data_IF_278167388229
#
_entry.id   IF_278167388229
#
_cell.length_a   1.000
_cell.length_b   1.000
_cell.length_c   1.000
_cell.angle_alpha   90.00
_cell.angle_beta   90.00
_cell.angle_gamma   90.00
#
_symmetry.space_group_name_H-M   'P 1'
#
loop_
_entity.id
_entity.type
_entity.pdbx_description
1 polymer ?
#
# COMPACT_ATOMS: atom_id res chain seq x y z
N UNK A 1 18.52 -14.21 -17.00
CA UNK A 1 17.72 -14.47 -15.87
C UNK A 1 18.02 -12.67 -15.47
N UNK A 2 17.03 -11.97 -15.97
CA UNK A 2 16.67 -11.08 -15.65
C UNK A 2 15.62 -10.63 -14.64
N UNK A 3 16.25 -10.20 -13.51
CA UNK A 3 15.09 -10.12 -12.47
C UNK A 3 14.76 -8.31 -12.49
N UNK A 4 13.81 -8.57 -13.51
CA UNK A 4 12.90 -6.98 -13.69
C UNK A 4 12.42 -6.90 -11.62
N UNK A 5 13.26 -6.26 -11.00
CA UNK A 5 13.24 -5.01 -9.69
C UNK A 5 11.66 -4.56 -10.61
N UNK A 6 10.72 -4.36 -10.56
CA UNK A 6 9.83 -3.59 -10.66
C UNK A 6 10.04 -2.62 -9.64
N UNK A 7 11.20 -1.75 -9.41
CA UNK A 7 11.58 -0.54 -8.73
C UNK A 7 10.64 0.06 -8.96
N UNK A 8 9.40 0.20 -7.62
CA UNK A 8 8.78 1.32 -7.37
C UNK A 8 9.46 2.42 -7.53
N UNK A 9 9.60 3.53 -9.17
CA UNK A 9 10.24 4.71 -9.02
C UNK A 9 9.81 5.49 -8.45
N UNK A 10 10.29 5.67 -7.30
CA UNK A 10 10.09 6.60 -6.39
C UNK A 10 10.26 7.93 -6.69
N UNK A 11 8.98 8.81 -6.99
CA UNK A 11 9.44 9.76 -7.62
C UNK A 11 9.66 10.84 -5.98
N UNK A 12 10.48 11.30 -6.93
CA UNK A 12 11.15 12.26 -5.98
C UNK A 12 11.31 13.04 -4.99
N UNK A 13 9.61 13.38 -5.72
CA UNK A 13 8.75 14.16 -4.78
C UNK A 13 8.53 14.02 -3.35
N UNK A 14 7.96 12.65 -3.28
CA UNK A 14 7.60 12.46 -1.98
C UNK A 14 8.30 11.73 -1.06
N UNK A 15 9.69 11.39 -1.07
CA UNK A 15 10.54 10.75 -0.77
C UNK A 15 11.28 11.65 0.74
N UNK A 16 10.54 12.08 1.75
CA UNK A 16 11.09 12.72 2.86
C UNK A 16 11.19 13.83 2.07
N UNK A 17 11.23 14.85 0.72
CA UNK A 17 11.76 15.91 0.51
C UNK A 17 10.82 16.63 0.69
N UNK A 18 9.15 16.40 0.90
CA UNK A 18 8.34 17.39 1.42
C UNK A 18 7.80 17.18 2.76
N UNK A 19 8.59 16.28 3.55
CA UNK A 19 8.53 16.23 5.08
C UNK A 19 9.78 16.99 5.92
N UNK A 20 9.23 18.41 6.21
CA UNK A 20 10.30 18.95 7.14
C UNK A 20 10.91 18.17 8.53
N UNK A 21 11.81 18.15 8.40
CA UNK A 21 12.37 16.65 9.43
C UNK A 21 12.80 17.39 10.69
N UNK A 22 12.71 19.13 9.96
CA UNK A 22 13.11 20.03 11.64
C UNK A 22 11.90 20.45 12.20
N UNK A 23 10.59 19.65 12.00
CA UNK A 23 9.44 19.89 12.47
C UNK A 23 8.71 18.50 12.98
N UNK A 24 8.80 17.52 12.07
CA UNK A 24 7.96 16.15 11.85
C UNK A 24 9.31 14.77 12.12
N UNK A 25 9.03 14.90 13.07
CA UNK A 25 10.20 13.99 14.00
C UNK A 25 10.05 11.93 13.82
N UNK A 26 8.36 12.13 14.09
CA UNK A 26 7.67 10.39 14.76
C UNK A 26 6.50 10.36 13.87
N UNK A 27 6.25 9.05 13.33
CA UNK A 27 5.45 8.59 12.89
C UNK A 27 4.72 7.49 13.69
N UNK A 28 3.37 7.45 13.88
CA UNK A 28 2.57 6.55 14.22
C UNK A 28 1.94 6.04 13.08
N UNK A 29 1.73 3.95 12.79
CA UNK A 29 1.09 3.35 11.60
C UNK A 29 0.77 2.64 12.57
N UNK A 30 -1.33 2.76 12.32
CA UNK A 30 -1.59 1.76 13.45
C UNK A 30 -2.04 0.67 12.17
N UNK A 31 -2.47 -0.06 13.14
CA UNK A 31 -2.62 -1.70 12.56
C UNK A 31 -4.05 -1.68 11.84
N UNK A 32 -3.87 -1.91 10.40
CA UNK A 32 -4.79 -1.42 9.39
C UNK A 32 -5.97 -2.86 9.64
N UNK A 33 -7.04 -2.90 9.30
CA UNK A 33 -8.34 -4.15 9.61
C UNK A 33 -8.58 -4.10 8.50
N UNK A 34 -8.85 -5.54 8.43
CA UNK A 34 -9.92 -6.36 6.77
C UNK A 34 -11.16 -6.01 7.08
N UNK A 35 -11.46 -5.32 6.26
CA UNK A 35 -12.97 -4.77 6.30
C UNK A 35 -13.54 -5.37 4.71
N UNK A 36 -12.89 -6.20 4.24
CA UNK A 36 -13.43 -7.02 2.85
C UNK A 36 -14.13 -8.05 3.30
N UNK A 37 -14.97 -8.53 2.16
CA UNK A 37 -16.18 -9.46 2.11
C UNK A 37 -15.06 -10.68 2.61
N UNK A 38 -14.20 -11.02 1.68
CA UNK A 38 -13.14 -11.69 1.83
C UNK A 38 -12.19 -11.85 3.07
N UNK A 39 -12.13 -12.33 4.32
CA UNK A 39 -11.30 -12.57 4.90
C UNK A 39 -10.50 -13.36 5.34
N UNK A 40 -9.27 -12.68 4.98
CA UNK A 40 -7.93 -13.48 4.68
C UNK A 40 -6.97 -12.66 6.09
N UNK A 41 -7.13 -13.35 7.44
CA UNK A 41 -6.81 -13.00 8.75
C UNK A 41 -4.67 -12.18 8.47
N UNK A 42 -4.22 -13.14 7.93
CA UNK A 42 -3.01 -12.39 7.63
C UNK A 42 -2.64 -11.47 6.69
N UNK A 43 -3.50 -11.12 5.80
CA UNK A 43 -3.30 -9.72 5.06
C UNK A 43 -3.34 -8.36 5.75
N UNK A 44 -3.97 -8.11 6.62
CA UNK A 44 -4.12 -6.31 7.22
C UNK A 44 -2.84 -6.60 8.11
N UNK A 45 -2.11 -7.70 9.20
CA UNK A 45 -0.71 -7.62 9.66
C UNK A 45 0.31 -7.61 8.65
N UNK A 46 -0.20 -8.10 7.69
CA UNK A 46 1.10 -8.03 6.89
C UNK A 46 1.17 -6.45 6.15
N UNK A 47 0.43 -6.32 5.84
CA UNK A 47 0.25 -5.24 4.99
C UNK A 47 0.91 -3.79 5.83
N UNK A 48 0.30 -3.81 7.15
CA UNK A 48 0.87 -3.43 8.53
C UNK A 48 2.42 -2.86 8.21
N UNK A 49 2.98 -4.61 8.79
CA UNK A 49 4.07 -4.32 8.73
C UNK A 49 5.09 -3.99 7.78
N UNK A 50 4.62 -4.46 6.32
CA UNK A 50 5.12 -4.02 5.64
C UNK A 50 5.16 -2.34 4.95
N UNK A 51 4.04 -1.94 5.36
CA UNK A 51 4.02 -0.58 5.91
C UNK A 51 5.24 0.70 6.66
N UNK A 52 5.42 -0.12 7.63
CA UNK A 52 6.33 -0.03 8.75
C UNK A 52 7.55 0.01 8.34
N UNK A 53 7.86 -1.31 7.69
CA UNK A 53 9.35 -1.50 7.18
C UNK A 53 9.80 -0.28 6.17
N UNK A 54 8.43 0.11 5.23
CA UNK A 54 9.12 0.96 3.92
C UNK A 54 9.16 2.09 4.82
N UNK A 55 7.95 2.87 5.68
CA UNK A 55 8.70 4.06 6.07
C UNK A 55 9.75 4.42 7.22
N UNK A 56 10.76 3.27 7.78
CA UNK A 56 11.34 3.25 8.44
C UNK A 56 13.24 3.07 7.68
N UNK A 57 12.75 2.91 6.26
CA UNK A 57 13.86 2.10 5.46
C UNK A 57 14.03 4.03 4.54
N UNK A 58 12.78 4.55 4.10
CA UNK A 58 12.59 5.57 3.20
C UNK A 58 12.70 6.53 3.75
N UNK A 59 12.17 6.57 5.15
CA UNK A 59 11.99 8.40 5.65
C UNK A 59 12.88 8.34 6.98
N UNK A 60 13.41 9.47 7.80
CA UNK A 60 14.46 9.43 9.13
C UNK A 60 13.31 9.53 10.04
N UNK A 61 12.47 8.84 9.94
CA UNK A 61 11.00 9.37 11.14
C UNK A 61 11.28 8.25 11.82
N UNK A 62 10.88 8.23 13.02
CA UNK A 62 10.97 7.74 14.10
C UNK A 62 9.69 6.76 14.29
N UNK A 63 9.40 5.53 14.15
CA UNK A 63 8.04 4.74 14.45
C UNK A 63 8.22 4.81 16.12
N UNK A 64 6.76 5.92 16.15
CA UNK A 64 6.50 5.66 17.76
C UNK A 64 4.97 4.91 17.81
N UNK A 65 4.21 4.68 19.18
CA UNK A 65 2.97 3.11 19.07
C UNK A 65 2.20 4.50 19.31
N UNK A 66 2.11 5.83 19.86
CA UNK A 66 1.19 6.50 19.22
C UNK A 66 1.65 7.90 19.52
N UNK A 67 0.63 8.84 19.42
CA UNK A 67 1.04 10.36 19.39
C UNK A 67 2.29 10.64 18.58
N UNK A 68 2.46 9.88 17.17
CA UNK A 68 3.21 10.50 16.19
C UNK A 68 3.23 11.95 15.94
N UNK A 69 4.26 12.62 15.34
CA UNK A 69 3.64 13.89 14.40
C UNK A 69 3.02 13.60 13.25
N UNK A 70 2.76 12.26 12.87
CA UNK A 70 2.38 11.82 11.44
C UNK A 70 1.93 10.55 12.09
N UNK A 71 0.63 10.54 11.60
CA UNK A 71 -0.19 9.30 12.12
C UNK A 71 -1.01 8.79 10.66
N UNK A 72 -0.78 7.63 10.18
CA UNK A 72 -1.58 6.31 9.32
C UNK A 72 -2.31 5.55 10.25
N UNK A 73 -3.74 5.58 9.50
CA UNK A 73 -4.51 4.63 9.77
C UNK A 73 -5.55 4.18 8.39
N UNK A 74 -5.90 2.71 8.65
CA UNK A 74 -6.54 2.43 7.40
C UNK A 74 -7.20 0.92 8.01
N UNK A 75 -8.38 0.79 6.50
CA UNK A 75 -8.39 -0.69 6.52
C UNK A 75 -8.31 -0.90 5.04
N UNK A 76 -8.68 -2.51 4.91
CA UNK A 76 -8.77 -2.90 3.90
C UNK A 76 -10.27 -3.03 3.33
N UNK A 77 -10.31 -2.51 2.34
CA UNK A 77 -11.65 -2.28 1.39
C UNK A 77 -12.28 -3.60 0.96
N UNK A 78 -11.46 -3.61 -0.27
CA UNK A 78 -12.01 -5.02 -1.32
C UNK A 78 -10.65 -5.74 -0.97
N UNK A 79 -11.24 -7.08 -1.60
CA UNK A 79 -10.66 -8.24 -2.24
C UNK A 79 -11.20 -8.56 -2.81
N UNK A 80 -10.90 -8.69 -4.53
CA UNK A 80 -12.00 -8.72 -5.65
C UNK A 80 -11.32 -9.72 -6.24
N UNK A 81 -11.85 -11.13 -6.97
CA UNK A 81 -11.34 -11.99 -7.77
C UNK A 81 -12.49 -11.49 -8.81
N UNK A 82 -11.74 -11.46 -10.44
CA UNK A 82 -12.67 -11.08 -11.51
C UNK A 82 -12.34 -12.72 -12.42
N UNK A 83 -12.94 -13.28 -12.86
CA UNK A 83 -11.74 -14.59 -14.15
C UNK A 83 -11.85 -13.37 -15.50
N UNK A 84 -10.74 -13.34 -15.95
CA UNK A 84 -10.25 -12.84 -17.05
C UNK A 84 -11.09 -13.43 -18.30
N UNK A 85 -11.71 -12.72 -19.40
CA UNK A 85 -12.00 -13.48 -20.75
C UNK A 85 -10.95 -14.19 -21.05
N UNK A 86 -11.28 -15.41 -21.86
CA UNK A 86 -10.14 -16.37 -22.14
C UNK A 86 -10.25 -15.69 -23.63
N UNK A 87 -8.67 -15.60 -24.04
CA UNK A 87 -8.70 -15.58 -25.70
C UNK A 87 -8.75 -16.87 -26.13
N UNK A 88 -8.86 -16.90 -27.44
CA UNK A 88 -9.06 -18.04 -28.27
C UNK A 88 -7.70 -19.08 -28.11
N UNK A 89 -6.35 -18.20 -27.95
CA UNK A 89 -5.24 -18.57 -28.39
C UNK A 89 -4.32 -18.77 -26.70
N UNK A 90 -5.59 -19.04 -25.63
CA UNK A 90 -5.09 -18.87 -24.18
C UNK A 90 -5.28 -20.67 -23.66
N UNK A 91 -3.90 -20.73 -23.46
CA UNK A 91 -4.09 -22.38 -22.96
C UNK A 91 -4.33 -22.42 -21.20
N UNK A 92 -4.51 -20.90 -20.78
CA UNK A 92 -4.48 -21.03 -19.15
C UNK A 92 -5.93 -20.13 -19.18
N UNK A 93 -6.86 -20.39 -18.19
CA UNK A 93 -7.32 -19.45 -17.79
C UNK A 93 -6.76 -17.97 -16.93
N UNK A 94 -7.21 -16.89 -16.63
CA UNK A 94 -6.56 -15.76 -15.90
C UNK A 94 -7.29 -15.42 -15.23
N UNK A 95 -7.45 -15.21 -13.56
CA UNK A 95 -8.12 -14.08 -12.82
C UNK A 95 -7.19 -13.09 -12.65
N UNK A 96 -8.25 -11.98 -12.30
CA UNK A 96 -7.31 -10.63 -11.60
C UNK A 96 -7.61 -10.36 -10.21
N UNK A 97 -7.14 -10.64 -9.29
CA UNK A 97 -7.12 -10.21 -7.97
C UNK A 97 -7.22 -8.66 -7.77
N UNK A 98 -8.06 -7.91 -7.28
CA UNK A 98 -7.87 -6.43 -7.02
C UNK A 98 -8.29 -6.15 -5.66
N UNK A 99 -7.25 -5.45 -4.70
CA UNK A 99 -7.08 -4.82 -3.72
C UNK A 99 -7.03 -3.78 -3.26
N UNK A 100 -7.82 -2.96 -2.24
CA UNK A 100 -8.19 -1.94 -1.85
C UNK A 100 -8.05 -1.88 -0.62
N UNK A 101 -7.16 -0.39 -0.19
CA UNK A 101 -7.24 -0.46 0.90
C UNK A 101 -7.67 1.49 1.50
N UNK A 102 -8.20 1.76 1.92
CA UNK A 102 -8.48 2.96 2.47
C UNK A 102 -7.70 3.45 3.61
N UNK A 103 -7.02 4.74 3.32
CA UNK A 103 -6.04 5.27 4.21
C UNK A 103 -6.53 6.67 4.62
N UNK A 104 -6.36 6.77 6.17
CA UNK A 104 -6.26 8.29 6.40
C UNK A 104 -4.95 8.67 7.19
N UNK A 105 -4.03 9.72 6.30
CA UNK A 105 -3.06 10.18 6.60
C UNK A 105 -3.67 11.40 7.65
N UNK A 106 -2.49 12.11 8.99
CA UNK A 106 -3.02 12.66 9.80
C UNK A 106 -1.20 13.53 10.22
N UNK A 107 -1.29 14.80 9.76
CA UNK A 107 0.09 15.50 10.67
C UNK A 107 -0.56 16.54 11.04
N UNK A 108 -0.17 16.31 12.44
CA UNK A 108 -0.48 17.24 13.19
C UNK A 108 0.60 18.58 13.36
N UNK A 109 1.57 19.07 13.01
CA UNK A 109 2.44 19.82 12.60
C UNK A 109 2.03 20.59 11.39
N UNK A 110 1.26 20.28 10.68
CA UNK A 110 0.43 20.90 9.15
C UNK A 110 -0.95 20.18 9.35
N UNK A 111 -1.78 20.27 9.44
CA UNK A 111 -3.20 19.57 9.15
C UNK A 111 -3.68 20.04 7.80
N UNK A 112 -3.34 20.78 7.12
CA UNK A 112 -3.27 20.83 5.67
C UNK A 112 -3.09 19.80 4.76
N UNK A 113 -2.33 19.42 5.45
CA UNK A 113 -1.59 17.69 4.62
C UNK A 113 -2.32 17.04 4.79
N UNK A 114 -3.30 16.58 5.78
CA UNK A 114 -4.38 15.59 6.14
C UNK A 114 -4.91 15.35 5.36
N UNK A 115 -5.51 13.77 4.97
CA UNK A 115 -6.11 13.40 3.83
C UNK A 115 -6.66 12.42 3.99
N UNK A 116 -7.84 11.71 3.69
CA UNK A 116 -8.40 10.12 3.66
C UNK A 116 -8.89 9.85 2.04
N UNK A 117 -7.97 8.71 1.44
CA UNK A 117 -8.10 8.46 0.03
C UNK A 117 -7.90 6.53 -0.16
N UNK A 118 -8.74 6.18 -0.93
CA UNK A 118 -8.20 4.78 -1.48
C UNK A 118 -7.48 4.83 -2.30
N UNK A 119 -6.73 3.58 -2.34
CA UNK A 119 -5.50 2.92 -3.29
C UNK A 119 -6.32 1.52 -3.37
N UNK A 120 -6.00 1.59 -5.00
CA UNK A 120 -6.31 -0.06 -5.25
C UNK A 120 -5.06 -0.58 -6.46
N UNK A 121 -4.74 -1.43 -6.28
CA UNK A 121 -3.73 -2.09 -7.31
C UNK A 121 -4.86 -3.68 -7.35
N UNK A 122 -4.00 -4.47 -8.79
CA UNK A 122 -4.76 -5.45 -9.37
C UNK A 122 -3.56 -6.16 -10.07
N UNK A 123 -3.67 -7.46 -10.15
CA UNK A 123 -2.51 -8.56 -10.92
C UNK A 123 -3.58 -9.70 -11.20
N UNK A 124 -3.14 -9.73 -12.59
CA UNK A 124 -3.69 -11.22 -13.27
C UNK A 124 -2.47 -12.23 -12.98
N UNK A 125 -3.38 -13.05 -12.64
CA UNK A 125 -2.35 -14.50 -12.50
C UNK A 125 -3.23 -15.69 -12.81
N UNK A 126 -2.41 -16.62 -13.51
CA UNK A 126 -2.91 -17.96 -13.59
C UNK A 126 -3.89 -18.28 -12.24
N UNK A 127 -5.45 -19.02 -13.12
CA UNK A 127 -6.13 -19.34 -11.94
C UNK A 127 -6.03 -20.56 -11.19
N UNK A 128 -4.63 -21.39 -11.71
CA UNK A 128 -4.68 -22.43 -11.18
C UNK A 128 -3.30 -22.41 -9.96
N UNK A 129 -2.82 -20.96 -9.96
CA UNK A 129 -1.95 -20.18 -8.87
C UNK A 129 -3.30 -20.05 -7.45
N UNK A 130 -2.28 -20.06 -6.23
CA UNK A 130 -2.75 -19.57 -5.18
C UNK A 130 -2.74 -17.81 -4.84
N UNK A 131 -3.94 -17.52 -4.62
CA UNK A 131 -3.81 -15.95 -4.56
C UNK A 131 -3.22 -15.06 -3.77
N UNK A 132 -2.36 -16.22 -2.52
CA UNK A 132 -1.64 -15.56 -1.61
C UNK A 132 -0.07 -15.44 -2.03
N UNK A 133 0.36 -15.83 -3.18
CA UNK A 133 1.66 -15.66 -3.94
C UNK A 133 1.23 -14.64 -5.09
N UNK A 134 0.48 -13.89 -4.99
CA UNK A 134 -0.16 -12.33 -5.70
C UNK A 134 0.02 -11.55 -4.67
N UNK A 135 -0.58 -11.85 -3.68
CA UNK A 135 -0.75 -10.82 -2.75
C UNK A 135 0.34 -10.22 -2.24
N UNK A 136 1.27 -10.74 -1.60
CA UNK A 136 2.52 -9.61 -1.44
C UNK A 136 2.98 -8.59 -2.66
N UNK A 137 3.27 -8.98 -3.74
CA UNK A 137 3.34 -8.07 -4.67
C UNK A 137 2.16 -6.79 -4.81
N UNK A 138 0.94 -6.98 -4.59
CA UNK A 138 -0.28 -6.13 -4.31
C UNK A 138 0.06 -5.38 -3.58
N UNK A 139 0.34 -5.67 -1.97
CA UNK A 139 0.47 -4.79 -1.12
C UNK A 139 1.82 -4.29 -1.17
N UNK A 140 2.87 -4.74 -1.79
CA UNK A 140 3.92 -3.58 -1.83
C UNK A 140 3.94 -2.42 -2.94
N UNK A 141 2.54 -2.90 -4.30
CA UNK A 141 2.24 -1.88 -5.07
C UNK A 141 1.40 -0.43 -4.29
N UNK A 142 0.38 -1.00 -3.57
CA UNK A 142 -0.50 -0.23 -2.97
C UNK A 142 0.26 0.92 -1.95
N UNK A 143 1.38 0.34 -1.02
CA UNK A 143 2.70 1.10 -0.49
C UNK A 143 3.11 1.85 -1.18
N UNK A 144 3.80 1.56 -2.07
CA UNK A 144 4.67 2.57 -3.27
C UNK A 144 3.02 3.55 -3.67
N UNK A 145 2.19 3.19 -4.02
CA UNK A 145 1.09 3.95 -4.50
C UNK A 145 0.71 5.03 -3.37
N UNK A 146 0.71 4.68 -2.56
CA UNK A 146 0.40 5.52 -1.34
C UNK A 146 1.39 6.37 -0.72
N UNK A 147 2.68 6.62 -0.70
CA UNK A 147 4.28 6.65 -0.55
C UNK A 147 4.20 7.38 -1.53
N UNK A 148 3.96 7.72 -2.72
CA UNK A 148 3.97 8.36 -4.33
C UNK A 148 2.58 9.34 -4.19
N UNK A 149 1.63 8.95 -3.99
CA UNK A 149 0.09 9.70 -4.31
C UNK A 149 0.72 11.25 -3.60
N UNK A 150 0.64 11.31 -3.11
CA UNK A 150 0.86 12.95 -1.76
C UNK A 150 1.77 13.75 -3.05
N UNK A 151 2.52 13.23 -4.13
CA UNK A 151 3.26 13.89 -4.87
C UNK A 151 2.51 14.67 -6.02
N UNK A 152 1.46 13.71 -6.40
CA UNK A 152 0.60 13.78 -7.89
C UNK A 152 -1.26 14.82 -7.48
N UNK A 153 -0.99 15.05 -6.09
CA UNK A 153 -2.41 16.28 -5.99
C UNK A 153 -1.40 17.93 -5.74
N UNK A 154 -1.24 17.95 -7.31
CA UNK A 154 -0.80 19.44 -7.23
C UNK A 154 -2.04 19.46 -8.73
#
# INVERSE_FOLDING_TARGET
MTVLATACSISYKFNGASIDYTKVKTITIRDFTNQAPYVNPTLAPQFTEDLKDIYIRQTRLQLVPSNGDLELEGEITGYDFAPMAVKEDAIASQTRLTITVRVRYSNRVNPDEDFEQSFSAYREFDSNLMPQQVEGTLCEEIICLLYTSDAADD
#
